data_IF_703888131169
#
_entry.id   IF_703888131169
#
_cell.length_a   1.000
_cell.length_b   1.000
_cell.length_c   1.000
_cell.angle_alpha   90.00
_cell.angle_beta   90.00
_cell.angle_gamma   90.00
#
_symmetry.space_group_name_H-M   'P 1'
#
loop_
_entity.id
_entity.type
_entity.pdbx_description
1 polymer ?
#
# COMPACT_ATOMS: atom_id res chain seq x y z
N UNK A 1 48.90 -13.79 8.85
CA UNK A 1 48.65 -13.71 10.37
C UNK A 1 47.53 -14.86 10.90
N UNK A 2 47.75 -15.85 11.18
CA UNK A 2 46.57 -16.47 12.28
C UNK A 2 47.16 -16.34 13.38
N UNK A 3 46.25 -15.91 14.29
CA UNK A 3 45.91 -16.45 15.83
C UNK A 3 44.53 -16.02 16.95
N UNK A 4 44.56 -17.01 17.59
CA UNK A 4 43.59 -16.61 18.92
C UNK A 4 42.26 -16.12 18.71
N UNK A 5 41.78 -17.69 18.69
CA UNK A 5 39.93 -17.40 19.88
C UNK A 5 40.62 -18.82 20.29
N UNK A 6 40.46 -18.72 21.70
CA UNK A 6 40.49 -19.90 22.79
C UNK A 6 39.52 -19.50 23.77
N UNK A 7 39.16 -20.78 23.76
CA UNK A 7 38.09 -21.31 24.94
C UNK A 7 37.67 -20.89 26.31
N UNK A 8 36.98 -21.05 26.13
CA UNK A 8 35.58 -20.86 27.38
C UNK A 8 35.27 -21.99 27.43
N UNK A 9 35.37 -22.59 28.45
CA UNK A 9 35.02 -23.95 29.36
C UNK A 9 34.35 -23.97 30.80
N UNK A 10 33.39 -24.07 31.11
CA UNK A 10 32.72 -24.86 32.17
C UNK A 10 32.49 -23.67 33.45
N UNK A 11 31.39 -23.80 33.52
CA UNK A 11 30.65 -23.54 35.07
C UNK A 11 29.28 -23.68 34.65
N UNK A 12 28.79 -25.39 34.96
CA UNK A 12 27.30 -26.12 35.08
C UNK A 12 27.27 -26.05 36.53
N UNK A 13 26.90 -25.34 37.19
CA UNK A 13 26.17 -25.40 38.56
C UNK A 13 24.61 -25.78 38.46
N UNK A 14 24.30 -27.39 39.14
CA UNK A 14 23.58 -27.63 38.86
C UNK A 14 22.64 -27.37 40.02
N UNK A 15 21.64 -26.74 39.95
CA UNK A 15 20.43 -26.05 41.18
C UNK A 15 19.31 -27.36 40.74
N UNK A 16 19.34 -28.21 41.45
CA UNK A 16 17.67 -28.71 42.01
C UNK A 16 17.01 -28.25 42.54
N UNK A 17 16.35 -27.06 42.02
CA UNK A 17 14.95 -26.46 42.46
C UNK A 17 13.93 -27.24 42.40
N UNK A 18 12.95 -28.12 43.50
CA UNK A 18 11.99 -28.58 43.24
C UNK A 18 10.96 -27.78 43.03
N UNK A 19 10.52 -27.07 42.29
CA UNK A 19 9.05 -26.27 41.69
C UNK A 19 7.78 -26.73 41.45
N UNK A 20 7.27 -27.22 42.47
CA UNK A 20 5.60 -27.70 42.16
C UNK A 20 4.80 -26.64 41.16
N UNK A 21 4.83 -26.90 40.36
CA UNK A 21 4.32 -26.46 39.01
C UNK A 21 2.74 -27.07 39.08
N UNK A 22 1.54 -26.64 40.08
CA UNK A 22 0.66 -26.82 39.39
C UNK A 22 -0.52 -25.95 38.58
N UNK A 23 -0.71 -26.24 37.28
CA UNK A 23 -0.97 -26.04 35.96
C UNK A 23 -0.76 -27.11 34.84
N UNK A 24 -1.24 -28.03 34.86
CA UNK A 24 -0.85 -28.87 33.71
C UNK A 24 -1.51 -28.30 32.32
N UNK A 25 -0.89 -27.40 31.86
CA UNK A 25 -1.21 -27.00 30.35
C UNK A 25 -0.67 -28.66 29.35
N UNK A 26 -1.84 -29.64 28.96
CA UNK A 26 -1.74 -30.28 28.44
C UNK A 26 -0.78 -29.94 27.00
N UNK A 27 -0.16 -31.01 26.67
CA UNK A 27 1.22 -31.06 25.55
C UNK A 27 0.38 -30.85 24.08
N UNK A 28 -1.04 -30.80 24.02
CA UNK A 28 -1.49 -30.36 22.80
C UNK A 28 -1.59 -29.09 22.34
N UNK A 29 -1.70 -28.28 23.09
CA UNK A 29 -1.72 -26.69 23.22
C UNK A 29 -0.37 -25.71 22.73
N UNK A 30 0.32 -26.57 22.48
CA UNK A 30 2.12 -26.28 22.19
C UNK A 30 1.68 -25.78 20.47
N UNK A 31 1.79 -24.31 19.90
CA UNK A 31 2.22 -23.98 18.81
C UNK A 31 3.15 -24.59 18.03
N UNK A 32 2.29 -25.76 16.92
CA UNK A 32 3.63 -25.83 16.23
C UNK A 32 4.22 -25.25 14.98
N UNK A 33 5.23 -24.53 15.44
CA UNK A 33 5.77 -23.51 14.49
C UNK A 33 7.09 -24.47 13.68
N UNK A 34 7.38 -23.75 12.67
CA UNK A 34 8.59 -23.97 11.33
C UNK A 34 10.07 -23.52 12.43
N UNK A 35 11.42 -24.17 11.98
CA UNK A 35 12.48 -23.41 12.29
C UNK A 35 12.71 -21.94 11.77
N UNK A 36 13.61 -21.18 12.39
CA UNK A 36 13.82 -19.83 12.01
C UNK A 36 14.50 -20.15 10.79
N UNK A 37 13.98 -19.04 10.35
CA UNK A 37 14.85 -18.74 8.50
C UNK A 37 15.65 -17.42 8.96
N UNK A 38 16.42 -16.79 8.21
CA UNK A 38 17.22 -15.94 8.21
C UNK A 38 17.09 -15.23 6.82
N UNK A 39 17.10 -13.91 7.09
CA UNK A 39 16.29 -13.42 5.63
C UNK A 39 17.84 -13.05 4.99
N UNK A 40 17.69 -12.91 3.36
CA UNK A 40 18.92 -12.27 3.02
C UNK A 40 19.58 -10.95 3.06
N UNK A 41 20.53 -10.46 2.20
CA UNK A 41 21.27 -8.99 2.63
C UNK A 41 19.91 -8.22 1.86
N UNK A 42 19.73 -6.47 2.39
CA UNK A 42 20.40 -6.32 3.14
C UNK A 42 19.56 -6.42 4.58
N UNK A 43 18.67 -7.59 4.67
CA UNK A 43 17.89 -7.51 6.27
C UNK A 43 18.65 -8.84 6.37
N UNK A 44 19.53 -9.08 6.66
CA UNK A 44 20.58 -10.27 7.49
C UNK A 44 20.10 -9.96 8.71
N UNK A 45 19.93 -8.97 9.08
CA UNK A 45 19.65 -8.91 11.10
C UNK A 45 18.41 -9.48 11.55
N UNK A 46 17.63 -10.11 10.48
CA UNK A 46 15.85 -10.41 10.57
C UNK A 46 16.14 -11.88 10.42
N UNK A 47 15.33 -12.56 11.08
CA UNK A 47 14.85 -14.46 10.55
C UNK A 47 13.71 -14.13 10.97
N UNK A 48 12.81 -15.22 10.32
CA UNK A 48 11.29 -15.59 10.58
C UNK A 48 11.00 -17.23 10.92
N UNK A 49 10.04 -17.00 10.95
CA UNK A 49 9.13 -18.17 11.54
C UNK A 49 7.81 -18.17 11.13
N UNK A 50 7.13 -19.06 10.65
CA UNK A 50 5.74 -19.52 10.46
C UNK A 50 5.53 -20.17 11.76
N UNK A 51 4.09 -20.44 12.62
CA UNK A 51 3.62 -20.82 13.36
C UNK A 51 1.96 -21.38 13.21
N UNK A 52 1.54 -22.40 13.38
CA UNK A 52 -0.07 -22.94 13.09
C UNK A 52 -0.68 -22.42 14.81
N UNK A 53 -1.63 -21.63 14.16
CA UNK A 53 -2.93 -21.46 15.51
C UNK A 53 -3.49 -22.69 16.15
N UNK A 54 -3.60 -22.94 17.26
CA UNK A 54 -4.67 -23.53 17.65
C UNK A 54 -5.71 -23.39 17.08
N UNK A 55 -6.87 -24.22 16.75
CA UNK A 55 -8.08 -23.79 16.01
C UNK A 55 -8.68 -23.55 17.34
N UNK A 56 -8.99 -22.11 17.14
CA UNK A 56 -9.65 -21.04 18.23
C UNK A 56 -10.88 -22.15 18.62
N UNK A 57 -11.15 -22.54 20.13
CA UNK A 57 -12.13 -23.39 20.51
C UNK A 57 -13.30 -23.00 19.96
N UNK A 58 -14.10 -24.26 19.25
CA UNK A 58 -15.32 -23.67 18.83
C UNK A 58 -16.42 -23.36 19.79
N UNK A 59 -16.88 -22.30 19.57
CA UNK A 59 -17.81 -22.16 21.34
C UNK A 59 -18.91 -23.39 21.20
N UNK A 60 -18.89 -23.74 22.40
CA UNK A 60 -19.93 -24.48 22.38
C UNK A 60 -21.02 -24.28 22.06
N UNK A 61 -21.72 -25.38 20.87
CA UNK A 61 -23.12 -24.78 19.97
C UNK A 61 -24.05 -24.30 21.19
N UNK A 62 -24.74 -23.24 21.33
CA UNK A 62 -25.53 -22.79 22.27
C UNK A 62 -26.94 -23.26 22.17
N UNK A 63 -26.95 -24.55 21.40
CA UNK A 63 -28.26 -25.68 21.76
C UNK A 63 -28.69 -25.87 23.44
N UNK A 64 -27.70 -26.28 24.20
CA UNK A 64 -27.35 -26.54 25.48
C UNK A 64 -27.50 -25.59 26.58
N UNK A 65 -28.33 -24.52 26.01
CA UNK A 65 -27.74 -23.12 27.28
C UNK A 65 -28.97 -23.77 28.10
N UNK A 66 -29.24 -24.02 29.87
CA UNK A 66 -30.29 -24.00 30.15
C UNK A 66 -30.97 -22.33 30.07
N UNK A 67 -32.87 -22.79 29.67
CA UNK A 67 -33.49 -21.41 29.89
C UNK A 67 -33.11 -20.76 30.92
N UNK A 68 -32.80 -19.60 31.22
CA UNK A 68 -32.57 -18.94 32.37
C UNK A 68 -34.37 -18.24 32.36
N UNK A 69 -34.47 -18.43 33.47
CA UNK A 69 -35.54 -17.52 34.06
C UNK A 69 -35.99 -16.33 33.61
N UNK A 70 -36.55 -16.15 32.68
CA UNK A 70 -36.79 -14.02 32.60
C UNK A 70 -37.53 -13.82 34.43
N UNK A 71 -37.06 -13.25 35.04
CA UNK A 71 -37.04 -12.28 36.32
C UNK A 71 -37.45 -10.94 35.85
N UNK A 72 -38.87 -10.49 35.69
CA UNK A 72 -39.37 -9.16 35.47
C UNK A 72 -38.60 -7.65 36.19
N UNK A 73 -38.73 -6.86 35.59
CA UNK A 73 -39.23 -6.09 36.86
C UNK A 73 -37.13 -5.03 37.33
N UNK A 74 -37.12 -3.71 36.68
CA UNK A 74 -36.17 -2.71 36.82
C UNK A 74 -36.74 -1.42 35.73
N UNK A 75 -36.69 -0.26 36.63
CA UNK A 75 -37.61 0.95 36.39
C UNK A 75 -37.03 1.90 35.34
N UNK A 76 -37.87 2.88 34.36
CA UNK A 76 -37.36 3.81 33.19
C UNK A 76 -36.70 4.47 34.36
N UNK A 77 -35.30 5.08 33.14
CA UNK A 77 -35.14 6.07 33.49
C UNK A 77 -35.50 7.31 32.99
N UNK A 78 -34.91 8.80 32.99
CA UNK A 78 -35.83 10.03 32.79
C UNK A 78 -35.38 10.45 31.54
N UNK A 79 -35.88 10.31 30.64
CA UNK A 79 -35.98 11.53 29.40
C UNK A 79 -35.76 13.08 30.34
N UNK A 80 -34.43 13.49 29.08
CA UNK A 80 -34.15 14.74 29.29
C UNK A 80 -34.17 15.42 28.12
N UNK A 81 -35.68 15.72 27.94
CA UNK A 81 -35.40 17.29 26.52
C UNK A 81 -34.64 17.95 26.89
N UNK A 82 -33.78 18.64 25.49
CA UNK A 82 -33.61 19.68 25.08
C UNK A 82 -34.24 20.17 23.70
N UNK A 83 -35.42 21.14 23.69
CA UNK A 83 -35.52 21.66 22.23
C UNK A 83 -33.88 22.76 22.14
N UNK A 84 -33.78 23.18 20.83
CA UNK A 84 -33.90 24.17 20.35
C UNK A 84 -33.92 24.49 19.09
N UNK A 85 -35.11 25.19 18.27
CA UNK A 85 -35.32 25.68 17.36
C UNK A 85 -34.78 26.05 16.38
N UNK A 86 -34.93 25.73 15.19
CA UNK A 86 -35.71 26.57 13.70
C UNK A 86 -34.30 27.72 13.41
N UNK A 87 -33.86 27.99 12.33
CA UNK A 87 -33.94 28.26 10.69
C UNK A 87 -34.28 27.97 9.77
N UNK A 88 -35.65 28.52 9.61
CA UNK A 88 -35.82 28.25 7.97
C UNK A 88 -35.80 29.90 6.86
N UNK A 89 -34.90 28.90 5.75
CA UNK A 89 -35.08 29.93 4.33
C UNK A 89 -34.80 29.14 3.01
N UNK A 90 -36.54 29.36 2.22
CA UNK A 90 -36.49 28.95 0.81
C UNK A 90 -35.93 30.34 0.82
N UNK A 91 -35.39 30.04 -0.16
CA UNK A 91 -35.61 29.71 -1.77
C UNK A 91 -34.58 29.55 -2.72
N UNK A 92 -34.23 29.32 -3.76
CA UNK A 92 -34.61 29.02 -5.29
C UNK A 92 -34.35 28.36 -6.01
N UNK A 93 -35.25 27.41 -6.44
CA UNK A 93 -35.45 27.10 -8.09
C UNK A 93 -34.68 27.41 -8.84
N UNK A 94 -33.45 26.11 -9.56
CA UNK A 94 -33.23 26.41 -11.41
C UNK A 94 -33.39 25.29 -12.04
N UNK A 95 -34.33 24.84 -12.25
CA UNK A 95 -34.18 23.83 -13.33
C UNK A 95 -33.29 23.96 -14.07
N UNK A 96 -32.42 22.80 -13.77
CA UNK A 96 -32.08 22.28 -15.34
C UNK A 96 -32.52 20.46 -15.65
N UNK A 97 -32.91 20.73 -16.69
CA UNK A 97 -33.37 19.71 -17.15
C UNK A 97 -32.27 18.40 -17.64
N UNK A 98 -31.94 17.80 -17.14
CA UNK A 98 -30.82 16.65 -17.33
C UNK A 98 -32.10 15.53 -18.21
N UNK A 99 -31.53 15.00 -19.26
CA UNK A 99 -32.55 13.61 -19.97
C UNK A 99 -32.07 12.53 -19.36
N UNK A 100 -32.21 12.33 -17.97
CA UNK A 100 -32.48 10.92 -17.69
C UNK A 100 -32.86 9.82 -18.47
N UNK A 101 -31.68 9.28 -19.21
CA UNK A 101 -32.13 7.58 -19.80
C UNK A 101 -32.41 6.52 -19.03
N UNK A 102 -32.89 6.22 -18.50
CA UNK A 102 -33.88 5.28 -17.55
C UNK A 102 -33.60 4.07 -17.97
N UNK A 103 -32.84 3.50 -17.40
CA UNK A 103 -31.69 2.06 -17.71
C UNK A 103 -33.13 1.48 -16.99
N UNK A 104 -33.69 0.40 -17.88
CA UNK A 104 -34.16 -0.93 -17.57
C UNK A 104 -33.42 -1.41 -16.00
N UNK A 105 -34.16 -1.46 -15.33
CA UNK A 105 -34.68 -2.08 -13.53
C UNK A 105 -34.42 -3.61 -13.81
N UNK A 106 -33.49 -4.30 -14.45
CA UNK A 106 -33.35 -5.87 -13.96
C UNK A 106 -33.24 -5.97 -12.95
N UNK A 107 -34.88 -7.10 -12.72
CA UNK A 107 -35.45 -7.74 -11.71
C UNK A 107 -34.15 -8.31 -10.28
N UNK A 108 -34.89 -8.00 -9.43
CA UNK A 108 -34.42 -8.95 -8.37
C UNK A 108 -34.81 -10.47 -8.43
N UNK A 109 -33.97 -11.02 -8.81
CA UNK A 109 -34.14 -12.50 -8.28
C UNK A 109 -33.93 -13.11 -6.46
N UNK A 110 -34.59 -13.23 -6.29
CA UNK A 110 -34.79 -14.09 -4.64
C UNK A 110 -33.37 -15.21 -4.99
N UNK A 111 -32.15 -14.69 -4.26
CA UNK A 111 -31.11 -15.31 -3.74
C UNK A 111 -31.54 -16.18 -2.70
N UNK A 112 -31.68 -17.69 -3.18
CA UNK A 112 -32.16 -18.80 -1.98
C UNK A 112 -31.24 -18.68 -1.17
N UNK A 113 -31.38 -18.60 0.53
CA UNK A 113 -30.03 -18.93 1.43
C UNK A 113 -29.13 -19.82 1.28
N UNK A 114 -28.00 -19.46 0.74
CA UNK A 114 -26.54 -19.92 1.01
C UNK A 114 -26.71 -21.20 2.08
N UNK A 115 -26.79 -22.28 1.23
CA UNK A 115 -26.34 -23.26 2.24
C UNK A 115 -24.83 -23.39 2.97
N UNK A 116 -24.31 -23.31 3.98
CA UNK A 116 -23.54 -23.21 4.76
C UNK A 116 -22.72 -24.33 4.05
N UNK A 117 -21.58 -23.76 3.94
CA UNK A 117 -20.39 -24.12 3.50
C UNK A 117 -19.74 -25.13 4.62
N UNK A 118 -19.75 -26.53 3.82
CA UNK A 118 -19.26 -27.48 5.37
C UNK A 118 -17.39 -27.11 5.11
N UNK A 119 -16.93 -26.63 4.24
CA UNK A 119 -15.80 -26.64 4.47
C UNK A 119 -14.72 -26.33 5.85
N UNK A 120 -14.12 -27.49 5.85
CA UNK A 120 -13.07 -27.63 6.95
C UNK A 120 -12.33 -26.35 7.67
N UNK A 121 -12.49 -25.50 8.44
CA UNK A 121 -11.67 -24.18 8.79
C UNK A 121 -10.07 -24.43 8.34
N UNK A 122 -10.24 -23.49 7.84
CA UNK A 122 -8.72 -23.32 7.11
C UNK A 122 -7.94 -23.27 8.32
N UNK A 123 -6.62 -23.58 8.17
CA UNK A 123 -5.93 -23.42 9.73
C UNK A 123 -4.98 -21.76 9.22
N UNK A 124 -4.96 -21.40 10.48
CA UNK A 124 -5.06 -19.94 10.73
C UNK A 124 -3.24 -19.98 11.13
N UNK A 125 -2.43 -19.60 9.82
CA UNK A 125 -0.76 -19.31 10.20
C UNK A 125 -0.32 -17.91 10.28
N UNK A 126 0.35 -17.64 11.72
CA UNK A 126 0.65 -16.75 12.17
C UNK A 126 2.48 -16.60 11.53
N UNK A 127 2.77 -15.76 11.16
CA UNK A 127 4.10 -15.25 10.91
C UNK A 127 4.65 -14.18 12.57
N UNK A 128 5.97 -15.23 12.91
CA UNK A 128 6.53 -14.64 14.03
C UNK A 128 8.12 -13.64 12.65
N UNK A 129 8.33 -12.70 13.10
CA UNK A 129 10.12 -11.61 12.79
C UNK A 129 10.63 -11.86 13.59
N UNK A 130 11.64 -12.15 13.87
CA UNK A 130 13.21 -11.91 15.14
C UNK A 130 13.57 -10.77 14.47
N UNK A 131 13.83 -9.86 15.17
CA UNK A 131 15.13 -8.29 14.63
C UNK A 131 16.20 -8.43 15.46
N UNK A 132 16.91 -8.09 15.01
CA UNK A 132 18.15 -8.08 16.06
C UNK A 132 18.64 -6.05 15.80
N UNK A 133 17.76 -5.14 14.97
CA UNK A 133 17.75 -4.01 15.02
C UNK A 133 17.99 -3.59 16.53
N UNK A 134 18.73 -2.43 16.70
CA UNK A 134 18.64 -2.11 18.01
C UNK A 134 17.53 -0.87 17.95
N UNK A 135 16.94 -0.33 17.06
CA UNK A 135 15.97 0.30 16.99
C UNK A 135 15.07 -0.05 16.36
N UNK A 136 13.67 -0.08 16.69
CA UNK A 136 11.96 0.10 16.37
C UNK A 136 11.88 0.38 14.82
N UNK A 137 12.18 -0.37 14.27
CA UNK A 137 11.34 -0.38 12.85
C UNK A 137 10.22 -0.21 12.02
N UNK A 138 9.75 0.77 11.53
CA UNK A 138 8.54 0.24 10.37
C UNK A 138 8.80 -0.44 9.65
N UNK A 139 8.20 -1.57 8.78
CA UNK A 139 8.49 -2.30 7.64
C UNK A 139 7.42 -3.42 7.02
N UNK A 140 7.33 -3.17 5.93
CA UNK A 140 6.51 -3.74 5.28
C UNK A 140 6.75 -4.96 4.83
N UNK A 141 6.37 -6.25 5.25
CA UNK A 141 6.44 -7.79 4.68
C UNK A 141 5.43 -8.15 3.65
N UNK A 142 6.23 -8.38 2.69
CA UNK A 142 5.38 -8.62 1.11
C UNK A 142 5.82 -10.58 1.68
N UNK A 143 4.62 -11.44 1.76
CA UNK A 143 4.93 -12.44 1.61
C UNK A 143 3.93 -13.10 0.55
N UNK A 144 4.27 -13.69 -0.48
CA UNK A 144 4.04 -14.36 -1.53
C UNK A 144 4.03 -16.01 -1.44
N UNK A 145 2.93 -16.60 -1.48
CA UNK A 145 1.96 -17.95 -1.80
C UNK A 145 2.77 -18.84 -2.89
N UNK A 146 2.80 -20.51 -2.75
CA UNK A 146 3.02 -21.28 -3.72
C UNK A 146 2.36 -20.75 -4.53
N UNK A 147 0.86 -20.43 -4.20
CA UNK A 147 -0.50 -19.92 -5.78
C UNK A 147 0.27 -18.86 -6.16
N UNK A 148 1.09 -17.87 -6.08
CA UNK A 148 1.36 -16.46 -6.21
C UNK A 148 0.13 -15.60 -5.85
N UNK A 149 -0.29 -15.83 -4.96
CA UNK A 149 -1.29 -14.80 -3.94
C UNK A 149 -0.11 -13.97 -3.24
N UNK A 150 -0.10 -12.44 -3.05
CA UNK A 150 0.81 -11.81 -2.36
C UNK A 150 -0.52 -11.50 -0.87
N UNK A 151 0.06 -11.33 -0.19
CA UNK A 151 0.12 -10.69 1.15
C UNK A 151 0.97 -9.66 1.75
N UNK A 152 0.45 -8.75 2.16
CA UNK A 152 0.87 -7.35 2.63
C UNK A 152 1.11 -7.25 4.36
N UNK A 153 2.22 -7.21 5.14
CA UNK A 153 2.15 -7.44 6.46
C UNK A 153 2.70 -6.15 7.03
N UNK A 154 2.30 -4.61 7.43
CA UNK A 154 2.83 -3.98 7.94
C UNK A 154 3.22 -4.11 9.75
N UNK A 155 4.64 -3.82 9.94
CA UNK A 155 5.17 -4.40 11.19
C UNK A 155 5.92 -3.30 11.83
N UNK A 156 5.76 -3.34 12.91
CA UNK A 156 6.91 -2.64 13.82
C UNK A 156 7.73 -3.32 14.47
N UNK A 157 8.61 -3.53 14.03
CA UNK A 157 9.60 -4.29 14.61
C UNK A 157 10.93 -3.98 15.90
N UNK A 158 10.44 -4.16 16.61
CA UNK A 158 11.39 -3.79 17.73
C UNK A 158 12.77 -5.15 17.96
N UNK A 159 13.93 -4.86 18.61
CA UNK A 159 14.34 -6.17 19.08
C UNK A 159 14.01 -6.96 19.82
N UNK A 160 14.42 -8.50 19.18
CA UNK A 160 13.68 -9.40 19.84
C UNK A 160 12.67 -10.17 18.90
N UNK A 161 11.43 -10.90 19.60
CA UNK A 161 10.75 -11.38 18.70
C UNK A 161 9.13 -10.78 18.35
N UNK A 162 8.96 -10.43 17.10
CA UNK A 162 7.57 -9.91 17.03
C UNK A 162 6.73 -10.52 16.24
N UNK A 163 5.18 -10.83 16.58
CA UNK A 163 4.42 -10.71 15.60
C UNK A 163 3.86 -10.38 14.69
N UNK A 164 4.30 -10.79 13.50
CA UNK A 164 4.40 -9.76 12.22
C UNK A 164 2.53 -9.91 11.95
N UNK A 165 1.88 -10.83 12.17
CA UNK A 165 0.93 -10.94 11.47
C UNK A 165 0.25 -12.44 11.25
N UNK A 166 -0.99 -12.43 10.51
CA UNK A 166 -1.34 -13.85 10.36
C UNK A 166 -1.73 -13.35 8.47
N UNK A 167 -0.99 -14.52 7.74
CA UNK A 167 -1.08 -14.68 6.29
C UNK A 167 -2.73 -15.54 6.48
N UNK A 168 -3.76 -14.67 5.41
CA UNK A 168 -4.90 -15.60 5.47
C UNK A 168 -4.70 -16.04 4.05
N UNK A 169 -3.86 -15.88 3.54
CA UNK A 169 -3.43 -17.06 1.72
C UNK A 169 -2.82 -18.04 2.15
N UNK A 170 -2.39 -18.14 3.40
CA UNK A 170 -1.28 -19.92 3.69
C UNK A 170 -2.43 -20.42 3.74
N UNK A 171 -2.10 -21.64 2.98
CA UNK A 171 -2.70 -23.15 3.44
C UNK A 171 -2.08 -23.92 4.42
N UNK A 172 -0.89 -23.51 4.90
CA UNK A 172 0.39 -24.26 5.78
C UNK A 172 1.48 -23.56 6.21
N UNK A 173 1.86 -24.05 6.97
CA UNK A 173 3.11 -23.33 7.37
C UNK A 173 4.62 -23.23 6.19
N UNK A 174 4.34 -24.37 4.87
CA UNK A 174 5.47 -24.52 3.90
C UNK A 174 5.14 -23.57 2.34
N UNK A 175 3.45 -22.86 2.63
CA UNK A 175 2.64 -22.47 1.57
C UNK A 175 3.80 -21.17 1.56
N UNK A 176 4.37 -20.26 1.93
CA UNK A 176 5.13 -19.07 1.47
C UNK A 176 6.19 -19.61 0.58
N UNK A 177 6.67 -19.17 -0.30
CA UNK A 177 7.41 -19.83 -1.59
C UNK A 177 8.41 -18.33 -1.13
N UNK A 178 8.22 -16.92 -1.29
CA UNK A 178 9.00 -16.21 -1.02
C UNK A 178 8.55 -14.96 0.32
N UNK A 179 9.12 -14.27 1.09
CA UNK A 179 8.90 -13.15 1.49
C UNK A 179 10.32 -12.14 1.29
N UNK A 180 9.45 -11.00 1.52
CA UNK A 180 10.35 -9.63 0.90
C UNK A 180 9.92 -8.87 2.14
N UNK A 181 11.09 -8.16 2.44
CA UNK A 181 10.98 -6.87 3.37
C UNK A 181 11.23 -5.78 2.57
N UNK A 182 10.39 -4.77 2.84
CA UNK A 182 10.87 -3.58 2.23
C UNK A 182 10.84 -2.36 3.57
N UNK A 183 11.90 -1.96 3.81
CA UNK A 183 12.12 -1.14 4.57
C UNK A 183 11.13 0.05 4.20
N UNK A 184 10.25 1.11 5.61
CA UNK A 184 9.15 2.02 4.77
C UNK A 184 7.43 1.32 5.85
N UNK A 185 7.62 2.18 6.57
CA UNK A 185 6.38 2.25 7.50
C UNK A 185 5.48 2.56 6.87
N UNK A 186 4.38 3.03 7.69
CA UNK A 186 2.95 3.27 6.93
C UNK A 186 3.37 4.30 6.00
N UNK A 187 2.74 4.18 5.01
CA UNK A 187 2.64 4.91 3.90
C UNK A 187 2.66 6.36 3.94
N UNK A 188 3.57 7.31 4.07
CA UNK A 188 4.08 8.53 4.40
C UNK A 188 3.04 9.15 4.12
N UNK A 189 2.25 10.24 4.62
CA UNK A 189 0.83 10.65 4.47
C UNK A 189 1.01 11.92 3.44
N UNK A 190 0.36 11.46 2.47
CA UNK A 190 0.60 12.29 1.10
C UNK A 190 -0.82 13.56 1.24
N UNK A 191 -0.06 14.90 1.45
CA UNK A 191 -0.34 15.91 1.21
C UNK A 191 -0.86 16.84 0.46
N UNK A 192 -2.21 17.79 0.21
CA UNK A 192 -1.66 18.35 -1.54
C UNK A 192 -1.12 19.21 -0.76
N UNK A 193 0.23 19.88 -2.07
CA UNK A 193 0.59 20.75 -2.25
C UNK A 193 0.24 22.06 -2.80
N UNK A 194 0.10 23.38 -2.21
CA UNK A 194 -0.86 24.13 -3.07
C UNK A 194 0.39 25.27 -3.68
N UNK A 195 0.26 26.14 -4.54
CA UNK A 195 1.32 27.08 -5.01
C UNK A 195 1.74 27.67 -3.62
N UNK A 196 2.79 28.54 -4.36
CA UNK A 196 3.37 29.85 -3.42
C UNK A 196 4.34 30.94 -3.75
N UNK A 197 4.65 31.84 -3.43
CA UNK A 197 5.58 32.94 -4.00
C UNK A 197 6.79 32.69 -5.13
N UNK A 198 7.24 31.20 -5.04
CA UNK A 198 7.90 31.03 -6.05
C UNK A 198 7.14 29.98 -6.92
N UNK A 199 6.17 29.26 -6.29
CA UNK A 199 6.13 28.39 -6.99
C UNK A 199 4.56 28.30 -7.67
N UNK A 200 3.93 28.17 -8.99
CA UNK A 200 2.56 27.91 -9.10
C UNK A 200 1.56 26.25 -9.81
N UNK A 201 0.62 26.05 -8.98
CA UNK A 201 0.15 24.53 -9.40
C UNK A 201 -0.65 24.48 -10.39
N UNK A 202 -0.76 24.26 -11.43
CA UNK A 202 -1.61 23.74 -12.37
C UNK A 202 -1.85 22.53 -12.29
N UNK A 203 -1.20 21.45 -11.76
CA UNK A 203 -1.75 19.87 -11.13
C UNK A 203 -3.07 19.96 -11.00
N UNK A 204 -4.15 18.81 -11.59
CA UNK A 204 -5.55 18.88 -10.68
C UNK A 204 -5.04 18.55 -9.50
N UNK A 205 -4.08 17.74 -9.15
CA UNK A 205 -4.02 16.78 -7.96
C UNK A 205 -2.28 16.70 -7.69
N UNK A 206 -1.76 18.07 -7.10
CA UNK A 206 -0.77 17.53 -6.57
C UNK A 206 -0.37 17.24 -5.20
N UNK A 207 -0.52 15.50 -5.22
CA UNK A 207 -0.22 15.07 -3.79
C UNK A 207 1.70 14.55 -3.63
N UNK A 208 1.97 15.05 -2.47
CA UNK A 208 3.58 14.54 -2.16
C UNK A 208 3.51 14.23 -0.52
N UNK A 209 4.96 13.62 -0.24
CA UNK A 209 5.01 13.28 1.06
C UNK A 209 5.41 14.67 1.34
N UNK A 210 5.29 14.87 2.82
CA UNK A 210 5.67 16.26 3.65
C UNK A 210 7.54 16.25 3.15
N UNK A 211 8.57 15.09 3.30
CA UNK A 211 9.68 15.55 2.53
C UNK A 211 9.57 15.55 1.11
N UNK A 212 8.95 15.62 0.25
CA UNK A 212 9.32 15.85 -0.84
C UNK A 212 8.53 17.11 -1.81
N UNK A 213 7.41 17.50 -0.82
CA UNK A 213 7.08 18.66 -1.30
C UNK A 213 7.43 20.06 -0.01
N UNK A 214 8.85 19.30 0.47
CA UNK A 214 9.92 20.73 0.96
C UNK A 214 11.05 20.77 0.22
N UNK A 215 11.43 19.98 -0.27
CA UNK A 215 12.09 19.16 -1.37
C UNK A 215 11.31 20.33 -2.70
N UNK A 216 10.61 19.99 -3.09
CA UNK A 216 10.10 20.79 -4.58
C UNK A 216 9.66 22.10 -4.40
N UNK A 217 9.37 23.01 -3.22
CA UNK A 217 9.51 24.57 -2.40
C UNK A 217 11.04 25.23 -2.54
N UNK A 218 12.14 24.42 -1.62
CA UNK A 218 13.53 24.97 -2.40
C UNK A 218 13.73 24.47 -3.76
N UNK A 219 13.37 23.50 -4.62
CA UNK A 219 13.48 23.86 -6.03
C UNK A 219 12.87 24.82 -6.49
N UNK A 220 11.44 24.96 -6.30
CA UNK A 220 10.85 26.36 -6.86
C UNK A 220 11.98 27.47 -6.55
N UNK A 221 12.10 27.87 -4.63
CA UNK A 221 12.94 28.66 -4.47
C UNK A 221 13.98 29.36 -4.99
N UNK A 222 15.08 28.32 -4.87
CA UNK A 222 16.24 28.32 -5.85
C UNK A 222 16.06 28.76 -7.29
N UNK A 223 15.49 28.21 -8.42
CA UNK A 223 14.93 28.25 -9.78
C UNK A 223 14.34 29.91 -10.12
N UNK A 224 13.46 30.63 -8.87
CA UNK A 224 12.70 31.73 -8.81
C UNK A 224 14.02 32.70 -8.26
N UNK A 225 15.07 32.81 -7.46
CA UNK A 225 16.31 33.62 -7.09
C UNK A 225 16.82 33.64 -8.47
N UNK A 226 17.24 32.70 -9.74
CA UNK A 226 17.87 32.84 -10.22
C UNK A 226 17.36 33.53 -11.95
N UNK A 227 15.53 32.88 -11.60
CA UNK A 227 14.55 33.41 -13.34
C UNK A 227 14.07 34.64 -12.66
N UNK A 228 13.60 34.81 -11.74
CA UNK A 228 12.63 35.71 -10.92
C UNK A 228 11.35 35.18 -11.53
N UNK A 229 11.18 34.27 -12.39
CA UNK A 229 10.00 33.23 -12.50
C UNK A 229 9.50 32.58 -11.43
N UNK A 230 8.37 32.27 -10.73
CA UNK A 230 7.26 30.93 -10.89
C UNK A 230 7.84 29.97 -11.20
N UNK A 231 7.86 29.20 -10.56
CA UNK A 231 8.21 27.19 -10.81
C UNK A 231 6.49 26.74 -11.34
N UNK A 232 6.50 26.40 -12.61
CA UNK A 232 4.91 25.92 -12.97
C UNK A 232 4.85 24.15 -12.79
N UNK A 233 4.18 23.79 -12.16
CA UNK A 233 4.07 22.27 -12.02
C UNK A 233 2.53 22.44 -12.76
N UNK A 234 2.74 21.00 -13.48
CA UNK A 234 1.42 21.02 -13.90
C UNK A 234 1.24 19.41 -13.99
N UNK A 235 1.85 18.09 -13.33
CA UNK A 235 1.77 16.36 -12.76
C UNK A 235 2.01 17.21 -11.34
N UNK A 236 0.91 15.77 -10.85
CA UNK A 236 1.88 15.32 -9.36
C UNK A 236 1.04 13.41 -8.82
N UNK A 237 0.73 13.75 -8.25
CA UNK A 237 0.30 12.39 -7.79
C UNK A 237 -0.70 11.48 -8.87
N UNK A 238 -0.41 10.41 -9.37
CA UNK A 238 -1.21 10.01 -10.42
C UNK A 238 -2.11 8.86 -10.04
N UNK A 239 -3.53 8.95 -9.61
CA UNK A 239 -4.41 7.40 -9.42
C UNK A 239 -4.28 6.04 -10.92
N UNK A 240 -4.41 5.09 -10.05
CA UNK A 240 -4.19 3.74 -11.25
C UNK A 240 -4.94 4.14 -12.56
N UNK A 241 -6.35 4.58 -12.14
CA UNK A 241 -7.26 5.06 -13.10
C UNK A 241 -6.82 6.20 -14.17
N UNK A 242 -6.32 7.20 -13.44
CA UNK A 242 -5.45 7.96 -14.83
C UNK A 242 -4.32 7.44 -15.41
N UNK A 243 -3.28 6.91 -14.53
CA UNK A 243 -2.31 6.45 -15.44
C UNK A 243 -2.91 4.99 -16.26
N UNK A 244 -3.80 4.28 -15.96
CA UNK A 244 -4.34 3.78 -17.42
C UNK A 244 -4.85 4.00 -18.13
N UNK A 245 -5.35 5.67 -18.29
CA UNK A 245 -5.76 6.17 -19.32
C UNK A 245 -4.38 6.63 -20.60
N UNK A 246 -3.65 7.35 -19.44
CA UNK A 246 -2.35 7.64 -20.47
C UNK A 246 -1.86 6.47 -20.96
N UNK A 247 -1.96 5.07 -20.03
CA UNK A 247 -1.06 4.49 -20.90
C UNK A 247 -1.81 3.95 -21.95
N UNK A 248 -3.22 3.81 -22.07
CA UNK A 248 -3.88 3.30 -23.10
C UNK A 248 -3.77 4.21 -24.65
N UNK A 249 -3.80 5.58 -24.38
CA UNK A 249 -3.65 6.49 -25.26
C UNK A 249 -2.00 6.76 -25.89
N UNK A 250 -1.27 6.57 -24.76
CA UNK A 250 0.15 6.17 -25.20
C UNK A 250 0.62 5.42 -26.11
N UNK A 251 -0.33 3.84 -26.09
CA UNK A 251 -0.21 2.68 -26.79
C UNK A 251 -0.96 2.76 -28.31
N UNK A 252 -1.99 3.49 -27.94
CA UNK A 252 -3.17 3.49 -29.52
C UNK A 252 -2.33 4.27 -29.99
N UNK A 253 -1.25 5.72 -29.56
CA UNK A 253 -0.47 5.87 -30.62
C UNK A 253 0.53 5.91 -30.98
N UNK A 254 0.81 4.56 -30.58
CA UNK A 254 2.01 3.48 -31.15
C UNK A 254 3.26 4.25 -30.29
N UNK A 255 3.33 4.43 -29.44
CA UNK A 255 4.09 4.81 -28.27
C UNK A 255 4.79 3.34 -27.85
N UNK A 256 6.70 3.17 -28.08
CA UNK A 256 7.04 2.09 -27.15
C UNK A 256 6.72 2.31 -25.71
N UNK A 257 5.91 2.38 -25.23
CA UNK A 257 5.97 2.40 -23.62
C UNK A 257 6.89 1.34 -22.68
N UNK A 258 7.55 0.27 -23.17
CA UNK A 258 8.55 -0.01 -22.78
C UNK A 258 9.45 0.46 -22.92
N UNK A 259 10.02 1.05 -23.64
CA UNK A 259 11.22 2.27 -23.37
C UNK A 259 11.16 2.84 -22.27
N UNK A 260 9.91 3.27 -22.40
CA UNK A 260 10.05 4.62 -21.20
C UNK A 260 9.92 4.33 -19.90
N UNK A 261 9.33 3.49 -19.73
CA UNK A 261 9.20 3.40 -18.06
C UNK A 261 10.32 2.20 -17.62
N UNK A 262 10.80 2.73 -16.79
CA UNK A 262 12.03 1.50 -15.43
C UNK A 262 11.43 0.25 -15.42
N UNK A 263 10.07 -0.04 -14.92
CA UNK A 263 10.04 -1.24 -14.70
C UNK A 263 9.38 -1.71 -16.16
N UNK A 264 10.18 -2.80 -16.75
CA UNK A 264 10.05 -3.40 -17.81
C UNK A 264 9.08 -4.44 -17.88
N UNK A 265 9.32 -5.11 -16.87
CA UNK A 265 8.14 -6.19 -16.44
C UNK A 265 6.74 -5.98 -15.74
N UNK A 266 6.32 -5.03 -15.34
CA UNK A 266 5.17 -4.13 -14.89
C UNK A 266 4.48 -3.57 -16.58
N UNK A 267 5.66 -2.78 -17.06
CA UNK A 267 4.83 -2.64 -18.40
C UNK A 267 4.49 -3.57 -19.35
N UNK A 268 5.30 -4.67 -19.33
CA UNK A 268 5.33 -6.16 -20.51
C UNK A 268 3.85 -6.82 -19.65
N UNK A 269 3.45 -6.76 -18.49
CA UNK A 269 2.16 -7.02 -17.99
C UNK A 269 0.56 -6.25 -18.66
N UNK A 270 1.35 -4.90 -18.90
CA UNK A 270 -0.06 -3.82 -18.90
C UNK A 270 -0.18 -3.50 -20.78
N UNK A 271 1.19 -3.82 -21.59
CA UNK A 271 1.19 -4.52 -23.07
C UNK A 271 0.82 -5.38 -23.61
N UNK A 272 1.19 -6.42 -23.07
CA UNK A 272 0.51 -7.43 -22.97
C UNK A 272 -1.07 -7.37 -22.70
N UNK A 273 -1.66 -7.25 -21.84
CA UNK A 273 -3.37 -7.24 -21.68
C UNK A 273 -3.75 -6.06 -22.39
N UNK A 274 -3.07 -4.97 -23.12
CA UNK A 274 -3.13 -4.10 -24.41
C UNK A 274 -3.68 -4.90 -25.52
N UNK A 275 -2.50 -5.53 -25.92
CA UNK A 275 -2.62 -6.14 -27.05
C UNK A 275 -4.04 -7.41 -27.23
N UNK A 276 -4.06 -8.25 -26.15
CA UNK A 276 -5.14 -9.32 -26.45
C UNK A 276 -6.34 -8.53 -25.97
N UNK A 277 -6.56 -7.75 -25.00
CA UNK A 277 -7.92 -6.38 -25.48
C UNK A 277 -8.24 -6.02 -26.96
N UNK A 278 -7.11 -5.31 -27.80
CA UNK A 278 -7.22 -4.81 -29.00
C UNK A 278 -7.37 -5.86 -29.83
N UNK A 279 -6.94 -7.28 -29.75
CA UNK A 279 -7.36 -8.64 -30.65
C UNK A 279 -8.43 -8.93 -30.09
N UNK A 280 -9.38 -8.83 -29.17
CA UNK A 280 -10.57 -9.36 -28.80
C UNK A 280 -11.58 -7.76 -29.04
N UNK A 281 -11.44 -6.63 -29.96
CA UNK A 281 -12.04 -6.10 -29.68
C UNK A 281 -12.77 -5.11 -28.57
N UNK A 282 -12.09 -5.17 -27.49
CA UNK A 282 -12.53 -4.22 -26.16
C UNK A 282 -12.68 -3.08 -26.54
N UNK A 283 -13.71 -2.29 -26.07
CA UNK A 283 -13.96 -0.87 -25.83
C UNK A 283 -12.90 -0.21 -25.29
N UNK A 284 -12.24 1.04 -25.36
CA UNK A 284 -11.60 1.96 -25.09
C UNK A 284 -12.13 2.05 -23.41
N UNK A 285 -13.01 2.47 -23.09
CA UNK A 285 -13.84 1.91 -21.73
C UNK A 285 -13.56 0.75 -20.28
N UNK A 286 -13.62 -0.49 -21.55
CA UNK A 286 -13.00 -2.03 -21.23
C UNK A 286 -11.35 -1.92 -20.88
N UNK A 287 -10.94 -1.95 -21.86
CA UNK A 287 -9.34 -1.53 -21.82
C UNK A 287 -8.58 -0.74 -21.07
N UNK A 288 -9.11 0.24 -20.57
CA UNK A 288 -8.73 1.31 -19.49
C UNK A 288 -8.95 0.34 -18.13
N UNK A 289 -10.63 0.07 -18.05
CA UNK A 289 -10.54 -0.78 -16.99
C UNK A 289 -9.41 -2.10 -16.22
N UNK A 290 -9.56 -2.99 -17.86
CA UNK A 290 -8.31 -3.81 -17.75
C UNK A 290 -7.29 -3.21 -16.77
N UNK A 291 -6.60 -2.58 -17.72
CA UNK A 291 -5.34 -2.06 -17.44
C UNK A 291 -5.20 -1.72 -15.90
N UNK A 292 -6.19 -0.41 -15.96
CA UNK A 292 -6.34 -0.06 -14.05
C UNK A 292 -6.13 -1.52 -13.60
N UNK A 293 -7.06 -2.44 -12.99
CA UNK A 293 -6.97 -3.61 -12.48
C UNK A 293 -5.81 -3.79 -12.27
N UNK A 294 -4.71 -4.41 -13.44
CA UNK A 294 -3.52 -4.63 -13.40
C UNK A 294 -2.64 -3.68 -13.05
N UNK A 295 -2.70 -2.31 -12.57
CA UNK A 295 -1.98 -1.24 -12.01
C UNK A 295 -2.40 -1.40 -10.71
N UNK A 296 -3.53 -1.90 -10.11
CA UNK A 296 -3.91 -1.83 -8.56
C UNK A 296 -3.42 -2.80 -8.04
N UNK A 297 -3.71 -4.06 -8.81
CA UNK A 297 -2.62 -5.32 -8.37
C UNK A 297 -1.00 -5.18 -8.31
N UNK A 298 -0.75 -4.37 -9.44
CA UNK A 298 0.75 -4.22 -9.20
C UNK A 298 1.18 -3.22 -7.95
N UNK A 299 0.43 -2.31 -7.65
CA UNK A 299 0.42 -1.01 -6.54
C UNK A 299 0.35 -1.99 -5.23
N UNK A 300 -0.92 -2.85 -5.06
CA UNK A 300 -1.16 -4.09 -4.10
C UNK A 300 0.66 -4.96 -3.64
N UNK A 301 0.99 -4.96 -4.54
CA UNK A 301 2.83 -5.87 -4.56
C UNK A 301 3.69 -4.73 -4.28
N UNK A 302 3.45 -3.52 -4.43
CA UNK A 302 4.57 -2.58 -4.21
C UNK A 302 5.28 -2.69 -5.53
N UNK A 303 4.80 -3.32 -6.46
CA UNK A 303 5.30 -3.00 -7.63
C UNK A 303 4.85 -1.76 -8.72
N UNK A 304 5.51 -0.66 -8.65
CA UNK A 304 5.31 0.57 -9.26
C UNK A 304 5.21 0.34 -10.45
N UNK A 305 4.80 0.88 -11.76
CA UNK A 305 5.33 1.18 -12.96
C UNK A 305 5.77 2.80 -13.26
N UNK A 306 4.97 3.34 -12.27
CA UNK A 306 5.61 4.95 -12.18
C UNK A 306 5.83 5.38 -11.23
N UNK A 307 6.65 6.58 -10.49
CA UNK A 307 6.68 6.72 -9.48
C UNK A 307 5.32 8.24 -9.17
N UNK A 308 4.90 8.95 -10.04
CA UNK A 308 3.87 9.12 -9.48
C UNK A 308 2.65 8.72 -8.87
N UNK A 309 2.50 7.13 -9.29
CA UNK A 309 1.33 6.17 -8.43
C UNK A 309 1.69 6.34 -6.66
N UNK A 310 3.40 6.60 -6.55
CA UNK A 310 3.59 6.88 -4.88
C UNK A 310 3.75 8.26 -4.88
N UNK A 311 3.33 9.30 -5.66
CA UNK A 311 3.64 10.83 -5.15
C UNK A 311 5.21 10.88 -4.86
N UNK A 312 6.05 10.28 -5.68
CA UNK A 312 7.72 10.15 -6.03
C UNK A 312 7.50 11.12 -7.24
N UNK A 313 6.55 12.06 -7.81
CA UNK A 313 7.10 12.33 -8.63
C UNK A 313 6.55 13.64 -9.53
N UNK A 314 6.81 14.57 -10.11
CA UNK A 314 6.50 15.78 -10.58
C UNK A 314 6.85 16.48 -11.93
N UNK A 315 5.72 16.94 -12.48
CA UNK A 315 5.97 17.25 -13.75
C UNK A 315 5.94 18.73 -13.80
N UNK A 316 6.92 18.97 -14.25
CA UNK A 316 7.16 20.68 -14.66
C UNK A 316 7.07 21.12 -15.97
N UNK A 317 5.96 22.25 -16.28
CA UNK A 317 5.96 23.01 -17.47
C UNK A 317 7.57 23.10 -18.63
N UNK A 318 7.34 22.79 -19.46
CA UNK A 318 8.78 23.07 -20.01
C UNK A 318 8.52 24.26 -21.55
N UNK A 319 7.51 24.40 -22.14
CA UNK A 319 6.70 24.67 -23.44
C UNK A 319 7.65 26.55 -23.14
N UNK A 320 7.81 26.84 -22.06
CA UNK A 320 8.19 28.29 -22.01
C UNK A 320 9.25 28.62 -21.26
N UNK A 321 9.92 27.54 -21.08
CA UNK A 321 11.45 27.54 -20.86
C UNK A 321 12.67 27.88 -21.63
N UNK A 322 13.05 28.81 -21.48
CA UNK A 322 14.56 29.25 -22.69
C UNK A 322 15.74 29.02 -21.82
N UNK A 323 16.58 28.44 -22.48
CA UNK A 323 17.88 27.94 -22.09
C UNK A 323 18.63 28.48 -20.96
N UNK A 324 18.67 29.55 -20.54
CA UNK A 324 18.85 29.89 -18.77
C UNK A 324 17.61 29.32 -18.02
N UNK A 325 16.64 29.66 -18.52
CA UNK A 325 16.07 28.83 -17.40
C UNK A 325 15.82 27.39 -17.05
N UNK A 326 15.74 26.72 -18.05
CA UNK A 326 16.47 25.37 -17.70
C UNK A 326 17.43 25.03 -17.10
N UNK A 327 18.90 25.51 -17.74
CA UNK A 327 19.91 25.60 -16.75
C UNK A 327 19.41 25.77 -15.21
N UNK A 328 19.07 26.89 -15.42
CA UNK A 328 18.66 27.03 -13.39
C UNK A 328 17.70 25.86 -12.64
N UNK A 329 16.77 25.48 -13.61
CA UNK A 329 16.09 24.60 -13.33
C UNK A 329 17.17 22.82 -13.06
N UNK A 330 17.66 23.15 -13.63
CA UNK A 330 19.05 21.30 -13.90
C UNK A 330 20.04 22.07 -12.43
N UNK A 331 20.57 23.30 -12.19
CA UNK A 331 21.26 23.46 -11.18
C UNK A 331 20.59 23.47 -9.77
N UNK A 332 18.97 23.90 -9.79
CA UNK A 332 18.28 23.52 -8.71
C UNK A 332 17.73 22.29 -8.36
N UNK A 333 17.69 21.27 -8.84
CA UNK A 333 17.31 20.31 -8.70
C UNK A 333 18.80 19.71 -8.52
N UNK A 334 20.05 19.98 -8.84
CA UNK A 334 21.15 19.47 -8.64
C UNK A 334 22.18 19.56 -7.33
N UNK A 335 21.11 20.64 -6.81
CA UNK A 335 21.66 20.76 -4.94
C UNK A 335 20.39 19.61 -4.29
N UNK A 336 19.43 19.32 -4.89
CA UNK A 336 18.37 18.33 -3.44
C UNK A 336 18.86 16.56 -3.88
N UNK A 337 19.63 16.44 -3.04
CA UNK A 337 20.16 14.53 -3.01
C UNK A 337 18.81 13.93 -3.52
N UNK A 338 19.38 12.85 -4.24
CA UNK A 338 18.46 11.77 -5.33
C UNK A 338 17.02 12.39 -5.79
N UNK A 339 17.11 14.18 -6.37
CA UNK A 339 15.79 14.08 -7.32
C UNK A 339 16.83 13.79 -8.76
N UNK A 340 15.91 13.48 -9.29
CA UNK A 340 16.40 13.35 -11.02
C UNK A 340 15.27 14.09 -11.76
N UNK A 341 16.12 14.57 -12.72
CA UNK A 341 15.94 15.17 -13.92
C UNK A 341 15.20 14.28 -15.15
N UNK A 342 14.26 14.21 -16.00
CA UNK A 342 14.24 13.63 -17.16
C UNK A 342 13.41 14.44 -18.02
N UNK A 343 14.10 14.60 -19.18
CA UNK A 343 13.68 15.51 -20.37
C UNK A 343 12.21 14.77 -21.15
N UNK A 344 10.98 15.25 -20.65
CA UNK A 344 10.43 14.19 -21.60
C UNK A 344 9.57 15.30 -22.31
N UNK A 345 9.96 16.30 -23.23
CA UNK A 345 9.77 17.26 -24.28
C UNK A 345 8.91 16.55 -25.30
N UNK A 346 9.71 15.30 -25.86
CA UNK A 346 9.31 14.64 -26.71
C UNK A 346 7.92 14.33 -27.28
N UNK A 347 7.46 14.18 -25.76
CA UNK A 347 5.97 13.30 -25.76
C UNK A 347 5.00 14.20 -25.60
N UNK A 348 3.98 14.15 -25.95
CA UNK A 348 2.23 14.71 -26.59
C UNK A 348 2.02 15.50 -25.57
N UNK A 349 2.82 15.55 -24.04
CA UNK A 349 2.29 16.76 -23.29
C UNK A 349 3.82 17.34 -22.96
N UNK A 350 4.65 18.04 -23.61
CA UNK A 350 5.97 18.23 -23.17
C UNK A 350 5.80 18.92 -21.93
N UNK A 351 7.27 18.45 -21.33
CA UNK A 351 7.67 18.71 -19.79
C UNK A 351 8.32 18.24 -18.96
N UNK A 352 8.83 18.87 -18.09
CA UNK A 352 10.25 17.95 -17.29
C UNK A 352 9.79 17.19 -16.35
N UNK A 353 10.14 15.71 -15.92
CA UNK A 353 9.76 14.71 -15.40
C UNK A 353 10.59 14.82 -14.07
N UNK A 354 10.43 15.05 -12.82
CA UNK A 354 11.26 15.03 -11.77
C UNK A 354 10.59 14.13 -11.01
N UNK A 355 11.72 12.83 -10.86
CA UNK A 355 11.60 11.63 -9.70
C UNK A 355 12.25 12.02 -8.32
N UNK A 356 11.38 11.92 -7.43
CA UNK A 356 11.97 11.68 -5.99
C UNK A 356 11.82 10.72 -5.46
N UNK A 357 12.61 10.52 -4.31
CA UNK A 357 13.00 9.47 -3.36
C UNK A 357 11.41 8.75 -3.39
#
# INVERSE_FOLDING_TARGET
MRERWAAWCAAAGVVLGALTLEGGATAADARQCSSWRALAAPNDRLEFRTCRLPDAPVAPDAADAPSVPHTADAPAAPTALTALTALTALTALTALTADDEVLPSEGAADEAPAKPSSDPAKPVIQLDIRSAYPETRAMRVELTTRSGAIEILDVSLTKGINQAGVCVACRDLTDIAALRILEGGEPEPVRQVAGNAHMEVLARDLRLTDPNAERLKRIAASYYKATRKRLVVTGGYRPPQRQAELMVDKLKRGEDIVLLYENKAAVGEIRAAYRAGVAQEHTRKRLVRTIKDIIEAQVARGVYISKHLRAGAVDVRSWDMVGPMEQALRDAIKKEPGVTLMDERKSAEPHFHLTMP
#
